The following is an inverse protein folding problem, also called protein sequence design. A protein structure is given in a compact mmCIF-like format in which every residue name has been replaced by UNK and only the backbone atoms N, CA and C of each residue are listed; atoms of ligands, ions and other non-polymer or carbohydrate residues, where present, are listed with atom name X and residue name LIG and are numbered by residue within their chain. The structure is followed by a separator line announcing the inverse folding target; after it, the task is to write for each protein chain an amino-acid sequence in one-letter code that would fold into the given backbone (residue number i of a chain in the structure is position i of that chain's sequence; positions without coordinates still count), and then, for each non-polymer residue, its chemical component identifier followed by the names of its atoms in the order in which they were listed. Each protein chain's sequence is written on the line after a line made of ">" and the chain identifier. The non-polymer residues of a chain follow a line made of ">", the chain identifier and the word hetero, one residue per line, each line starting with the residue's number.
data_IF_248063455278
#
_entry.id   IF_248063455278
#
_cell.length_a   1.000
_cell.length_b   1.000
_cell.length_c   1.000
_cell.angle_alpha   90.00
_cell.angle_beta   90.00
_cell.angle_gamma   90.00
#
_symmetry.space_group_name_H-M   'P 1'
#
loop_
_entity.id
_entity.type
_entity.pdbx_description
1 polymer ?
#
# COMPACT_ATOMS: atom_id res chain seq x y z
N UNK A 1 2.59 -10.01 17.50
CA UNK A 1 1.31 -9.22 17.04
C UNK A 1 0.19 -9.71 16.26
N UNK A 2 1.29 -9.49 15.10
CA UNK A 2 0.60 -9.75 13.70
C UNK A 2 0.70 -11.89 13.98
N UNK A 3 1.04 -12.74 14.30
CA UNK A 3 0.92 -13.94 14.81
C UNK A 3 -0.06 -14.34 15.41
N UNK A 4 -0.79 -13.41 16.62
CA UNK A 4 -1.44 -13.62 17.54
C UNK A 4 -3.21 -13.27 17.03
N UNK A 5 -3.30 -12.39 16.07
CA UNK A 5 -4.43 -11.55 15.20
C UNK A 5 -4.67 -12.75 13.87
N UNK A 6 -2.99 -13.45 13.71
CA UNK A 6 -4.22 -14.39 12.56
C UNK A 6 -4.18 -15.66 13.28
N UNK A 7 -3.97 -16.35 14.09
CA UNK A 7 -4.47 -17.56 15.50
C UNK A 7 -5.72 -17.15 15.73
N UNK A 8 -6.12 -15.91 15.68
CA UNK A 8 -7.54 -15.72 16.16
C UNK A 8 -9.22 -15.53 15.52
N UNK A 9 -8.59 -15.32 13.81
CA UNK A 9 -9.60 -14.76 13.31
C UNK A 9 -8.80 -14.84 11.91
N UNK A 10 -8.40 -16.21 11.30
CA UNK A 10 -7.64 -16.51 9.91
C UNK A 10 -6.69 -15.40 9.13
N UNK A 11 -5.59 -15.61 8.47
CA UNK A 11 -4.78 -14.45 8.29
C UNK A 11 -5.17 -13.82 6.81
N UNK A 12 -6.36 -13.92 6.34
CA UNK A 12 -7.15 -12.66 5.72
C UNK A 12 -7.62 -11.57 6.43
N UNK A 13 -8.37 -12.01 7.39
CA UNK A 13 -8.75 -10.44 8.23
C UNK A 13 -7.52 -9.66 9.16
N UNK A 14 -6.40 -10.36 9.07
CA UNK A 14 -5.20 -9.89 10.08
C UNK A 14 -5.07 -8.37 9.69
N UNK A 15 -4.78 -7.47 8.21
CA UNK A 15 -4.81 -6.72 7.45
C UNK A 15 -5.87 -5.93 7.68
N UNK A 16 -7.42 -6.09 7.50
CA UNK A 16 -8.27 -5.53 7.59
C UNK A 16 -8.39 -4.87 8.73
N UNK A 17 -8.74 -5.82 9.91
CA UNK A 17 -8.40 -5.41 11.20
C UNK A 17 -7.42 -4.91 11.90
N UNK A 18 -6.81 -4.47 11.38
CA UNK A 18 -5.44 -3.55 11.95
C UNK A 18 -5.86 -2.29 11.59
N UNK A 19 -6.11 -1.97 9.86
CA UNK A 19 -7.02 -0.60 9.27
C UNK A 19 -8.07 -0.02 9.91
N UNK A 20 -9.30 -0.94 10.97
CA UNK A 20 -10.22 -0.89 11.09
C UNK A 20 -9.64 -0.12 12.95
N UNK A 21 -8.73 -0.84 13.37
CA UNK A 21 -8.67 -0.40 14.70
C UNK A 21 -7.24 0.58 14.94
N UNK A 22 -6.58 0.97 13.98
CA UNK A 22 -5.57 1.78 13.98
C UNK A 22 -6.11 3.51 12.96
N UNK A 23 -6.47 3.32 12.00
CA UNK A 23 -6.44 3.69 10.90
C UNK A 23 -7.47 5.00 11.49
N UNK A 24 -7.29 6.59 11.23
CA UNK A 24 -8.13 7.38 11.33
C UNK A 24 -8.57 8.01 10.02
N UNK A 25 -9.52 9.12 9.63
CA UNK A 25 -9.52 9.79 8.78
C UNK A 25 -8.86 10.33 8.13
N UNK A 26 -8.33 10.94 7.11
CA UNK A 26 -7.57 11.13 6.85
C UNK A 26 -5.80 10.63 6.32
N UNK A 27 -5.82 9.67 6.90
CA UNK A 27 -4.74 8.64 7.18
C UNK A 27 -4.60 8.17 5.75
N UNK A 28 -3.11 7.56 5.24
CA UNK A 28 -2.69 7.03 3.80
C UNK A 28 -2.82 5.24 4.51
N UNK A 29 -3.12 4.38 3.86
CA UNK A 29 -2.52 3.01 3.65
C UNK A 29 -1.76 2.73 2.42
N UNK A 30 -0.52 2.24 2.83
CA UNK A 30 0.45 1.86 1.82
C UNK A 30 0.70 0.29 1.32
N UNK A 31 0.52 0.22 0.52
CA UNK A 31 0.43 -1.24 0.37
C UNK A 31 0.96 -1.74 -0.63
N UNK A 32 1.93 -3.24 -0.17
CA UNK A 32 2.68 -3.43 -1.55
C UNK A 32 2.55 -4.87 -1.72
N UNK A 33 2.48 -5.20 -2.91
CA UNK A 33 2.24 -6.62 -3.39
C UNK A 33 2.03 -7.10 -4.89
N UNK A 34 3.26 -7.61 -5.18
CA UNK A 34 3.92 -7.86 -6.09
C UNK A 34 3.10 -8.83 -7.09
N UNK A 35 2.10 -9.84 -6.55
CA UNK A 35 1.47 -10.72 -7.31
C UNK A 35 0.14 -10.07 -7.57
N UNK A 36 -0.50 -9.08 -6.59
CA UNK A 36 -1.87 -8.50 -7.08
C UNK A 36 -2.99 -9.92 -6.70
N UNK A 37 -3.07 -10.44 -5.97
CA UNK A 37 -4.03 -11.64 -5.97
C UNK A 37 -4.42 -12.04 -4.44
N UNK A 38 -3.36 -11.39 -3.35
CA UNK A 38 -4.33 -12.00 -1.87
C UNK A 38 -5.47 -11.43 -1.56
N UNK A 39 -6.67 -11.82 -1.40
CA UNK A 39 -7.78 -11.34 -0.92
C UNK A 39 -7.63 -10.59 0.57
N UNK A 40 -7.21 -10.89 1.63
CA UNK A 40 -6.63 -10.09 2.40
C UNK A 40 -5.73 -8.55 2.54
N UNK A 41 -5.58 -8.23 0.63
CA UNK A 41 -5.24 -6.99 0.50
C UNK A 41 -6.69 -6.14 0.17
N UNK A 42 -7.87 -6.32 -0.79
CA UNK A 42 -8.97 -6.61 -0.92
C UNK A 42 -9.28 -6.02 0.19
N UNK A 43 -9.92 -6.70 1.65
CA UNK A 43 -10.36 -6.35 2.21
C UNK A 43 -9.53 -5.10 3.53
N UNK A 44 -8.07 -4.95 3.26
CA UNK A 44 -7.17 -3.88 3.75
C UNK A 44 -8.13 -2.66 3.05
N UNK A 45 -7.85 -2.65 1.73
CA UNK A 45 -8.03 -1.51 0.92
C UNK A 45 -9.66 -1.26 1.35
N UNK A 46 -10.53 -2.42 0.92
CA UNK A 46 -12.40 -1.68 1.45
C UNK A 46 -12.04 -1.13 3.26
N UNK A 47 -11.22 -1.53 4.02
CA UNK A 47 -11.16 -1.12 5.46
C UNK A 47 -10.80 0.22 5.69
N UNK A 48 -10.00 0.70 4.50
CA UNK A 48 -9.42 1.80 4.68
C UNK A 48 -10.46 2.97 3.77
N UNK A 49 -10.76 2.33 2.77
CA UNK A 49 -11.86 3.61 1.82
C UNK A 49 -13.09 3.77 3.22
N UNK A 50 -13.17 3.04 3.76
CA UNK A 50 -14.52 3.20 4.64
C UNK A 50 -14.41 3.91 5.75
N UNK A 51 -13.08 4.34 6.02
CA UNK A 51 -12.49 5.48 7.05
C UNK A 51 -12.38 6.35 6.42
N UNK A 52 -12.50 6.86 5.16
CA UNK A 52 -11.90 8.23 4.15
C UNK A 52 -10.23 8.17 4.41
N UNK A 53 -9.58 6.72 4.12
CA UNK A 53 -8.36 7.05 4.54
C UNK A 53 -8.02 6.87 2.57
N UNK A 54 -7.21 7.41 2.53
CA UNK A 54 -6.43 7.20 0.94
C UNK A 54 -5.39 6.17 0.66
N UNK A 55 -5.63 5.33 -0.13
CA UNK A 55 -4.75 4.25 -0.68
C UNK A 55 -3.19 4.39 -1.50
N UNK A 56 -2.36 3.87 -1.12
CA UNK A 56 -1.37 4.00 -2.46
C UNK A 56 -1.42 2.72 -2.56
N UNK A 57 -1.28 2.10 -3.77
CA UNK A 57 -1.04 0.48 -3.98
C UNK A 57 0.32 0.41 -4.94
N UNK A 58 1.46 0.01 -4.43
CA UNK A 58 2.65 -0.51 -4.93
C UNK A 58 2.54 -2.07 -5.66
N UNK A 59 2.17 -2.20 -6.72
CA UNK A 59 2.39 -3.82 -7.26
C UNK A 59 3.16 -4.02 -8.51
N UNK A 60 3.02 -5.32 -8.98
CA UNK A 60 3.55 -5.85 -10.42
C UNK A 60 2.02 -5.49 -11.13
N UNK A 61 2.78 -5.78 -12.93
CA UNK A 61 1.88 -6.30 -13.79
C UNK A 61 1.04 -4.87 -13.80
N UNK A 62 -0.36 -5.28 -14.40
CA UNK A 62 -1.08 -4.24 -14.18
C UNK A 62 -1.98 -4.10 -12.81
N UNK A 63 -1.42 -4.17 -12.02
CA UNK A 63 -2.57 -3.81 -10.42
C UNK A 63 -3.70 -5.07 -10.11
N UNK A 64 -3.77 -5.80 -11.43
CA UNK A 64 -4.56 -6.90 -10.95
C UNK A 64 -5.83 -6.38 -10.59
N UNK A 65 -6.62 -7.38 -9.79
CA UNK A 65 -7.76 -6.48 -8.94
C UNK A 65 -7.94 -5.62 -7.95
N UNK A 66 -6.86 -5.32 -7.58
CA UNK A 66 -6.46 -3.81 -7.15
C UNK A 66 -7.13 -2.27 -7.54
N UNK A 67 -6.83 -2.63 -9.10
CA UNK A 67 -7.28 -1.47 -9.69
C UNK A 67 -8.55 -1.12 -10.17
N UNK A 68 -9.39 -2.50 -9.88
CA UNK A 68 -11.10 -2.58 -10.37
C UNK A 68 -11.37 -1.41 -8.97
N UNK A 69 -10.90 -1.98 -7.61
CA UNK A 69 -11.46 -1.27 -6.67
C UNK A 69 -11.06 -0.06 -5.69
N UNK A 70 -9.59 0.22 -6.07
CA UNK A 70 -8.98 2.03 -6.11
C UNK A 70 -9.99 3.19 -7.09
N UNK A 71 -10.33 4.12 -5.74
CA UNK A 71 -11.12 5.12 -5.97
C UNK A 71 -10.32 5.97 -6.93
N UNK A 72 -10.55 7.38 -7.12
CA UNK A 72 -10.13 8.26 -7.42
C UNK A 72 -8.81 9.58 -6.94
N UNK A 73 -9.00 9.03 -5.17
CA UNK A 73 -8.45 9.95 -4.61
C UNK A 73 -7.07 8.64 -4.70
N UNK A 74 -7.31 7.44 -4.97
CA UNK A 74 -6.15 6.19 -4.37
C UNK A 74 -5.41 6.41 -6.00
N UNK A 75 -3.92 6.25 -5.12
CA UNK A 75 -2.67 5.76 -6.74
C UNK A 75 -2.04 4.89 -6.70
N UNK A 76 -2.25 3.91 -7.67
CA UNK A 76 -1.65 3.20 -8.45
C UNK A 76 -0.02 2.91 -9.19
N UNK A 77 0.56 2.46 -8.38
CA UNK A 77 1.99 2.21 -8.87
C UNK A 77 2.57 1.07 -9.20
N UNK A 78 2.21 0.40 -10.82
CA UNK A 78 1.98 -0.88 -11.54
C UNK A 78 3.32 -1.08 -12.21
N UNK A 79 4.27 -2.09 -11.23
CA UNK A 79 5.56 -2.03 -12.13
C UNK A 79 5.03 -2.92 -13.28
N UNK A 80 5.53 -2.67 -14.69
CA UNK A 80 5.08 -3.64 -15.34
C UNK A 80 5.92 -4.82 -16.09
N UNK A 81 5.79 -5.77 -14.78
CA UNK A 81 7.11 -6.38 -14.86
C UNK A 81 6.54 -7.65 -14.10
N UNK A 82 6.75 -9.10 -14.34
CA UNK A 82 6.21 -10.47 -14.37
C UNK A 82 7.06 -10.59 -13.04
N UNK A 83 7.90 -10.80 -13.06
CA UNK A 83 9.02 -11.60 -12.29
C UNK A 83 9.19 -10.64 -11.27
N UNK A 84 8.43 -11.12 -9.60
CA UNK A 84 8.49 -10.13 -8.41
C UNK A 84 9.65 -9.86 -7.58
N UNK A 85 11.04 -10.50 -7.75
CA UNK A 85 12.09 -9.77 -7.93
C UNK A 85 12.43 -8.53 -8.15
N UNK A 86 12.55 -8.42 -9.59
CA UNK A 86 12.54 -7.00 -10.61
C UNK A 86 10.98 -5.48 -9.69
N UNK A 87 10.06 -6.75 -9.52
CA UNK A 87 9.24 -5.73 -9.16
C UNK A 87 9.24 -5.10 -7.54
N UNK A 88 9.80 -5.94 -6.69
CA UNK A 88 10.51 -5.68 -5.16
C UNK A 88 11.74 -4.60 -5.33
N UNK A 89 12.57 -4.89 -6.59
CA UNK A 89 13.57 -4.07 -6.75
C UNK A 89 13.34 -2.51 -7.13
N UNK A 90 12.25 -2.47 -7.96
CA UNK A 90 11.85 -1.28 -8.41
C UNK A 90 11.08 -0.66 -7.07
N UNK A 91 9.79 -1.48 -6.47
CA UNK A 91 9.46 -0.66 -5.04
C UNK A 91 10.32 -0.34 -3.86
N UNK A 92 11.19 -0.55 -4.05
CA UNK A 92 12.58 -0.03 -3.06
C UNK A 92 12.59 1.09 -3.76
N UNK A 93 12.87 0.94 -4.86
CA UNK A 93 13.46 2.61 -5.63
C UNK A 93 12.44 3.66 -5.52
N UNK A 94 11.06 3.01 -5.47
CA UNK A 94 9.91 4.13 -5.01
C UNK A 94 9.41 4.35 -4.11
N UNK A 95 9.73 3.63 -2.90
CA UNK A 95 9.90 3.77 -1.47
C UNK A 95 11.02 5.41 -0.78
N UNK A 96 12.49 4.90 -2.09
CA UNK A 96 13.22 6.34 -1.68
C UNK A 96 13.15 7.58 -1.96
N UNK A 97 12.29 7.28 -3.49
CA UNK A 97 11.98 8.20 -3.99
C UNK A 97 10.86 9.27 -3.13
N UNK A 98 9.84 8.51 -2.97
CA UNK A 98 8.68 9.01 -1.80
C UNK A 98 9.32 9.40 -0.32
N UNK A 99 10.09 8.58 0.26
CA UNK A 99 11.07 9.52 1.16
C UNK A 99 11.55 10.88 0.44
N UNK A 100 12.81 10.95 -0.42
CA UNK A 100 13.23 11.94 -0.79
C UNK A 100 12.14 13.21 -1.17
N UNK A 101 10.97 13.07 -1.98
CA UNK A 101 9.98 13.99 -2.06
C UNK A 101 9.29 14.77 -0.90
N UNK A 102 8.86 13.39 0.33
CA UNK A 102 8.35 14.02 1.45
C UNK A 102 9.25 14.69 2.06
N UNK A 103 10.62 14.60 2.22
CA UNK A 103 11.62 15.69 2.47
C UNK A 103 11.58 16.56 2.29
N UNK A 104 11.81 16.72 0.99
CA UNK A 104 11.83 17.54 0.09
C UNK A 104 10.52 18.84 0.39
N UNK A 105 9.10 17.83 0.19
CA UNK A 105 8.24 18.79 0.56
C UNK A 105 8.21 19.70 2.28
N UNK A 106 8.31 19.13 3.06
CA UNK A 106 7.65 18.84 4.09
C UNK A 106 9.17 19.77 4.86
N UNK A 107 10.22 19.80 4.27
CA UNK A 107 11.77 20.63 5.21
C UNK A 107 12.38 21.25 4.19
N UNK A 108 12.11 21.38 3.16
CA UNK A 108 12.51 21.82 1.68
C UNK A 108 13.88 21.35 1.31
N UNK A 109 14.13 21.78 0.32
CA UNK A 109 15.89 21.27 -0.74
C UNK A 109 16.97 21.48 0.76
N UNK A 110 17.60 20.29 1.29
CA UNK A 110 18.78 20.32 2.43
C UNK A 110 20.04 20.08 1.85
N UNK A 111 20.28 20.26 0.39
CA UNK A 111 21.58 21.06 0.38
C UNK A 111 21.72 21.17 -1.08
N UNK A 112 21.87 22.53 -1.83
CA UNK A 112 22.50 22.97 -2.52
C UNK A 112 23.76 22.28 -2.96
N UNK A 113 23.88 21.12 -3.69
CA UNK A 113 24.93 20.91 -4.46
C UNK A 113 25.50 21.45 -5.29
#
# INVERSE_FOLDING_TARGET
>A
ALSALASAGGFDAVLSRQVDTLGQPGDLLLLIDTECQHPALLAAVAAAQGKDMTVIALTGRTGGNLRAVLSETDVLVAVPHDRPARVLETHLLVLHCLCDAIDLQLLGEQDPA
#
